data_IF_011241759773
#
_entry.id   IF_011241759773
#
_cell.length_a   1.000
_cell.length_b   1.000
_cell.length_c   1.000
_cell.angle_alpha   90.00
_cell.angle_beta   90.00
_cell.angle_gamma   90.00
#
_symmetry.space_group_name_H-M   'P 1'
#
loop_
_entity.id
_entity.type
_entity.pdbx_description
1 polymer ?
#
# COMPACT_ATOMS: atom_id res chain seq x y z
N UNK A 1 -5.51 -15.50 23.06
CA UNK A 1 -4.84 -15.35 21.27
C UNK A 1 -4.85 -15.80 20.31
N UNK A 2 -5.44 -14.97 19.25
CA UNK A 2 -5.39 -15.45 17.89
C UNK A 2 -4.60 -15.70 17.65
N UNK A 3 -3.99 -16.63 16.83
CA UNK A 3 -3.00 -16.87 16.14
C UNK A 3 -2.57 -16.34 15.34
N UNK A 4 -1.75 -15.46 15.13
CA UNK A 4 -1.43 -14.68 13.47
C UNK A 4 -1.21 -15.33 12.62
N UNK A 5 -1.72 -15.30 11.80
CA UNK A 5 -0.72 -16.29 10.68
C UNK A 5 0.52 -15.75 10.00
N UNK A 6 1.47 -16.38 10.11
CA UNK A 6 2.95 -16.17 9.50
C UNK A 6 2.75 -16.17 8.63
N UNK A 7 2.91 -14.92 7.77
CA UNK A 7 3.22 -14.77 5.52
C UNK A 7 4.57 -14.41 5.59
N UNK A 8 5.64 -15.21 4.99
CA UNK A 8 6.84 -15.11 4.27
C UNK A 8 6.25 -14.79 2.87
N UNK A 9 7.36 -13.60 2.55
CA UNK A 9 7.29 -13.21 1.21
C UNK A 9 8.84 -13.62 0.65
N UNK A 10 8.68 -13.65 -0.49
CA UNK A 10 9.88 -13.74 -1.66
C UNK A 10 9.52 -13.02 -2.78
N UNK A 11 10.64 -12.80 -3.77
CA UNK A 11 10.73 -12.49 -4.90
C UNK A 11 11.85 -13.04 -5.65
N UNK A 12 11.92 -13.29 -7.05
CA UNK A 12 12.83 -13.75 -7.76
C UNK A 12 12.89 -13.11 -9.00
N UNK A 13 13.83 -12.60 -9.68
CA UNK A 13 13.66 -12.22 -11.00
C UNK A 13 13.05 -13.86 -12.00
N UNK A 14 12.15 -13.43 -13.02
CA UNK A 14 11.55 -15.09 -13.78
C UNK A 14 12.78 -15.06 -14.38
N UNK A 15 13.20 -14.09 -15.25
CA UNK A 15 14.54 -14.65 -16.59
C UNK A 15 15.52 -14.81 -15.28
N UNK A 16 16.48 -16.38 -15.20
CA UNK A 16 17.10 -17.44 -14.23
C UNK A 16 17.12 -17.16 -12.61
N UNK A 17 16.31 -17.01 -12.10
CA UNK A 17 15.40 -16.95 -11.06
C UNK A 17 16.76 -16.12 -9.65
N UNK A 18 16.87 -15.04 -10.29
CA UNK A 18 17.93 -14.48 -9.31
C UNK A 18 17.22 -13.82 -8.01
N UNK A 19 17.22 -13.77 -6.42
CA UNK A 19 16.43 -13.46 -5.81
C UNK A 19 16.84 -12.08 -5.30
N UNK A 20 15.78 -11.22 -5.23
CA UNK A 20 15.39 -9.66 -5.38
C UNK A 20 15.60 -9.82 -3.62
N UNK A 21 14.59 -9.86 -3.19
CA UNK A 21 14.36 -9.75 -1.48
C UNK A 21 13.97 -10.84 -1.10
N UNK A 22 13.99 -11.56 0.25
CA UNK A 22 13.00 -11.85 0.89
C UNK A 22 12.14 -11.19 2.43
N UNK A 23 11.56 -11.51 3.01
CA UNK A 23 10.66 -10.72 3.95
C UNK A 23 10.13 -11.43 4.96
N UNK A 24 10.94 -12.19 5.61
CA UNK A 24 10.61 -13.51 6.61
C UNK A 24 10.02 -12.53 7.76
N UNK A 25 9.03 -13.66 9.35
CA UNK A 25 8.09 -12.95 9.69
C UNK A 25 9.06 -13.23 10.99
N UNK A 26 10.04 -14.49 11.03
CA UNK A 26 10.71 -14.60 12.10
C UNK A 26 12.70 -14.81 10.91
N UNK A 27 13.32 -13.89 11.48
CA UNK A 27 14.43 -14.03 10.97
C UNK A 27 15.58 -15.09 11.69
N UNK A 28 14.83 -15.73 12.29
CA UNK A 28 15.69 -16.88 13.07
C UNK A 28 15.64 -18.20 11.27
N UNK A 29 15.02 -17.78 10.92
CA UNK A 29 14.42 -18.81 9.42
C UNK A 29 15.31 -18.53 8.03
N UNK A 30 16.46 -17.65 8.71
CA UNK A 30 17.03 -17.28 7.19
C UNK A 30 18.29 -18.66 7.10
N UNK A 31 18.25 -19.68 8.06
CA UNK A 31 18.96 -20.38 7.75
C UNK A 31 18.25 -21.48 7.12
N UNK A 32 16.80 -21.79 6.59
CA UNK A 32 16.42 -22.05 5.72
C UNK A 32 15.88 -21.54 4.34
N UNK A 33 16.84 -20.74 3.96
CA UNK A 33 16.89 -20.10 2.59
C UNK A 33 17.21 -21.30 1.30
N UNK A 34 17.85 -22.22 1.61
CA UNK A 34 17.89 -23.30 0.65
C UNK A 34 17.10 -24.08 0.20
N UNK A 35 15.92 -23.96 0.59
CA UNK A 35 13.98 -24.39 0.69
C UNK A 35 13.58 -23.41 -0.48
N UNK A 36 13.91 -22.43 -0.14
CA UNK A 36 13.44 -21.11 -1.77
C UNK A 36 14.08 -21.35 -2.85
N UNK A 37 14.99 -21.87 -2.73
CA UNK A 37 15.91 -21.93 -4.02
C UNK A 37 15.03 -23.38 -4.71
N UNK A 38 14.64 -24.04 -4.10
CA UNK A 38 13.86 -25.32 -4.31
C UNK A 38 12.43 -24.87 -5.01
N UNK A 39 11.71 -23.44 -3.90
CA UNK A 39 10.18 -23.57 -4.24
C UNK A 39 10.44 -22.96 -5.86
N UNK A 40 11.46 -21.67 -6.16
CA UNK A 40 11.77 -21.08 -7.38
C UNK A 40 12.51 -22.75 -8.39
N UNK A 41 13.27 -23.44 -8.14
CA UNK A 41 13.59 -24.60 -9.05
C UNK A 41 12.13 -25.19 -9.28
N UNK A 42 10.96 -25.79 -8.08
CA UNK A 42 10.00 -25.81 -8.77
C UNK A 42 9.21 -25.26 -10.09
N UNK A 43 9.03 -24.06 -9.71
CA UNK A 43 8.47 -22.83 -10.57
C UNK A 43 9.28 -22.58 -12.02
N UNK A 44 10.77 -22.70 -12.19
CA UNK A 44 11.11 -23.10 -13.43
C UNK A 44 10.80 -24.68 -14.26
N UNK A 45 10.96 -25.55 -13.49
CA UNK A 45 10.71 -27.19 -14.10
C UNK A 45 9.21 -27.41 -14.21
N UNK A 46 8.32 -26.24 -14.00
CA UNK A 46 6.69 -26.34 -14.45
C UNK A 46 6.52 -25.36 -15.62
N UNK A 47 7.10 -24.64 -15.39
CA UNK A 47 7.07 -23.11 -16.46
C UNK A 47 8.13 -23.99 -18.12
N UNK A 48 9.31 -24.44 -18.22
CA UNK A 48 9.75 -24.98 -18.88
C UNK A 48 8.96 -26.65 -19.43
N UNK A 49 7.49 -27.04 -19.10
CA UNK A 49 6.55 -28.03 -19.26
C UNK A 49 5.17 -27.05 -19.89
N UNK A 50 5.41 -25.50 -19.84
CA UNK A 50 3.79 -24.96 -19.50
C UNK A 50 3.03 -25.02 -19.18
N UNK A 51 3.15 -25.60 -17.86
CA UNK A 51 2.94 -25.98 -16.71
C UNK A 51 3.27 -24.53 -15.59
N UNK A 52 2.03 -23.85 -14.92
CA UNK A 52 1.85 -22.67 -14.07
C UNK A 52 1.70 -23.38 -12.81
N UNK A 53 3.14 -23.32 -11.75
CA UNK A 53 2.22 -23.56 -10.57
C UNK A 53 1.70 -22.31 -9.66
N UNK A 54 0.21 -21.89 -9.05
CA UNK A 54 -0.82 -21.24 -8.96
C UNK A 54 -0.46 -21.51 -7.36
N UNK A 55 -0.30 -22.63 -7.09
CA UNK A 55 -0.40 -22.87 -5.57
C UNK A 55 -0.32 -24.20 -4.86
N UNK A 56 0.25 -24.15 -3.65
CA UNK A 56 0.98 -26.07 -3.20
C UNK A 56 0.46 -26.02 -1.76
N UNK A 57 0.04 -26.94 -1.29
CA UNK A 57 0.06 -26.63 0.72
C UNK A 57 0.34 -28.29 1.04
N UNK A 58 1.14 -28.02 2.21
CA UNK A 58 2.05 -29.33 2.68
C UNK A 58 1.85 -28.83 3.91
N UNK A 59 0.54 -29.97 5.24
CA UNK A 59 0.62 -29.63 6.44
C UNK A 59 -0.24 -28.52 6.79
N UNK A 60 0.56 -27.35 7.73
CA UNK A 60 0.54 -26.38 7.98
C UNK A 60 0.65 -25.16 7.12
N UNK A 61 1.64 -25.57 6.02
CA UNK A 61 2.18 -24.12 5.19
C UNK A 61 1.39 -24.26 3.56
N UNK A 62 0.82 -23.08 3.34
CA UNK A 62 0.30 -22.68 2.06
C UNK A 62 1.18 -22.00 1.42
N UNK A 63 1.52 -22.27 -0.02
CA UNK A 63 2.50 -21.37 -1.09
C UNK A 63 1.64 -21.24 -2.06
N UNK A 64 2.36 -20.04 -2.35
CA UNK A 64 1.25 -19.19 -3.80
C UNK A 64 2.40 -18.58 -4.37
N UNK A 65 2.66 -18.47 -5.76
CA UNK A 65 3.40 -18.03 -6.92
C UNK A 65 2.55 -16.93 -7.74
N UNK A 66 2.76 -16.21 -8.39
CA UNK A 66 2.34 -14.89 -8.82
C UNK A 66 3.37 -14.72 -9.95
N UNK A 67 3.34 -14.30 -11.06
CA UNK A 67 4.29 -14.05 -12.01
C UNK A 67 3.53 -12.59 -12.17
N UNK A 68 4.31 -11.19 -12.45
CA UNK A 68 4.43 -9.99 -12.32
C UNK A 68 5.36 -9.35 -14.23
N UNK A 69 4.76 -8.98 -14.66
CA UNK A 69 5.39 -8.33 -15.90
C UNK A 69 5.92 -9.32 -16.69
N UNK A 70 5.98 -10.55 -16.62
CA UNK A 70 7.34 -11.73 -17.22
C UNK A 70 8.24 -10.77 -16.47
N UNK A 71 8.56 -10.44 -15.82
CA UNK A 71 9.74 -9.75 -15.17
C UNK A 71 10.09 -10.18 -13.49
N UNK A 72 9.43 -10.58 -12.83
CA UNK A 72 9.63 -11.29 -11.52
C UNK A 72 8.54 -11.93 -11.06
N UNK A 73 8.88 -12.98 -10.51
CA UNK A 73 7.86 -14.29 -9.54
C UNK A 73 8.07 -13.80 -8.18
N UNK A 74 6.96 -13.70 -7.53
CA UNK A 74 7.01 -13.67 -6.14
C UNK A 74 6.24 -14.49 -5.93
N UNK A 75 6.47 -15.15 -4.30
CA UNK A 75 5.94 -16.42 -3.65
C UNK A 75 5.59 -15.95 -2.20
N UNK A 76 4.58 -16.31 -2.19
CA UNK A 76 3.95 -16.09 -0.26
C UNK A 76 3.76 -17.50 -0.13
N UNK A 77 4.40 -17.65 1.33
CA UNK A 77 4.67 -18.61 2.25
C UNK A 77 3.61 -18.36 3.62
N UNK A 78 2.80 -18.94 3.55
CA UNK A 78 1.93 -18.83 4.68
C UNK A 78 1.96 -19.88 5.79
N UNK A 79 2.31 -20.02 6.84
CA UNK A 79 1.57 -20.96 8.21
C UNK A 79 0.79 -20.32 8.73
N UNK A 80 0.17 -21.48 9.02
CA UNK A 80 -1.39 -21.21 9.14
C UNK A 80 -1.95 -22.45 9.73
N UNK A 81 -2.82 -22.57 10.60
CA UNK A 81 -3.49 -24.07 11.01
C UNK A 81 -5.16 -23.41 10.56
N UNK A 82 -5.44 -22.47 9.99
CA UNK A 82 -6.33 -21.78 9.95
C UNK A 82 -6.63 -22.35 8.31
N UNK A 83 -7.68 -23.58 8.19
CA UNK A 83 -8.36 -23.91 6.80
C UNK A 83 -9.87 -22.86 6.91
N UNK A 84 -9.78 -21.94 5.48
CA UNK A 84 -11.46 -21.08 5.08
C UNK A 84 -10.97 -20.87 3.54
N UNK A 85 -12.23 -20.83 3.09
CA UNK A 85 -12.31 -20.93 1.60
C UNK A 85 -11.45 -19.57 0.79
N UNK A 86 -11.66 -18.56 1.83
CA UNK A 86 -11.28 -17.12 1.21
C UNK A 86 -9.74 -16.95 1.24
N UNK A 87 -9.36 -17.89 1.57
CA UNK A 87 -7.86 -17.90 1.91
C UNK A 87 -6.78 -17.69 0.88
N UNK A 88 -7.29 -18.28 0.27
CA UNK A 88 -6.74 -18.24 -1.16
C UNK A 88 -6.75 -17.45 -2.23
N UNK A 89 -8.38 -16.27 -2.11
CA UNK A 89 -8.34 -15.24 -2.82
C UNK A 89 -7.48 -14.18 -2.04
N UNK A 90 -7.28 -14.18 -0.65
CA UNK A 90 -6.48 -13.11 0.06
C UNK A 90 -5.37 -13.19 0.00
N UNK A 91 -4.93 -14.68 -0.19
CA UNK A 91 -3.26 -14.69 -0.61
C UNK A 91 -3.08 -14.54 -1.59
N UNK A 92 -4.02 -14.18 -2.67
CA UNK A 92 -3.48 -13.27 -4.40
C UNK A 92 -3.44 -12.11 -4.23
N UNK A 93 -4.66 -11.75 -3.52
CA UNK A 93 -4.41 -10.07 -3.39
C UNK A 93 -3.38 -9.67 -2.61
N UNK A 94 -3.03 -10.59 -1.20
CA UNK A 94 -2.17 -9.84 -0.61
C UNK A 94 -0.49 -10.08 -1.87
N UNK A 95 -0.65 -11.22 -2.71
CA UNK A 95 0.56 -10.93 -3.38
C UNK A 95 0.68 -9.82 -4.15
N UNK A 96 -0.67 -9.55 -4.79
CA UNK A 96 -0.87 -8.38 -5.62
C UNK A 96 -0.73 -6.83 -4.72
N UNK A 97 -0.93 -7.18 -3.47
CA UNK A 97 -0.82 -5.41 -2.78
C UNK A 97 0.63 -5.47 -2.95
N UNK A 98 1.33 -6.64 -2.44
CA UNK A 98 2.92 -6.68 -2.26
C UNK A 98 3.34 -5.67 -3.32
N UNK A 99 2.88 -6.62 -4.50
CA UNK A 99 3.56 -6.26 -5.77
C UNK A 99 3.27 -4.81 -6.70
N UNK A 100 2.09 -4.14 -6.16
CA UNK A 100 1.90 -2.91 -6.23
C UNK A 100 1.99 -1.88 -5.46
N UNK A 101 2.30 -2.26 -4.41
CA UNK A 101 3.60 -1.44 -3.35
C UNK A 101 4.81 -1.24 -4.56
N UNK A 102 5.47 -2.28 -4.88
CA UNK A 102 7.04 -1.95 -5.72
C UNK A 102 6.58 -0.44 -6.68
N UNK A 103 5.45 -0.94 -7.63
CA UNK A 103 4.66 0.06 -8.63
C UNK A 103 4.82 1.71 -7.87
N UNK A 104 4.08 1.26 -6.73
CA UNK A 104 3.81 2.83 -6.04
C UNK A 104 4.96 3.75 -5.40
N UNK A 105 6.22 3.00 -5.55
CA UNK A 105 7.81 3.50 -4.80
C UNK A 105 8.20 3.20 -5.98
N UNK A 106 8.47 2.42 -7.02
CA UNK A 106 9.56 2.38 -8.01
C UNK A 106 9.06 2.56 -9.49
N UNK A 107 7.77 2.40 -9.46
CA UNK A 107 7.33 2.53 -10.68
C UNK A 107 7.34 1.07 -11.68
N UNK A 108 6.30 1.00 -12.93
CA UNK A 108 6.51 0.01 -13.90
C UNK A 108 7.71 -0.44 -14.65
N UNK A 109 8.29 0.81 -15.04
CA UNK A 109 9.13 1.25 -15.90
C UNK A 109 11.08 0.24 -15.16
N UNK A 110 11.15 0.35 -13.88
CA UNK A 110 11.76 0.19 -12.79
C UNK A 110 11.98 -1.72 -12.77
N UNK A 111 10.53 -1.56 -12.85
CA UNK A 111 10.49 -3.63 -12.96
C UNK A 111 10.61 -4.01 -13.99
N UNK A 112 10.04 -3.54 -15.36
CA UNK A 112 10.17 -3.74 -16.61
C UNK A 112 12.02 -3.78 -16.87
N UNK A 113 12.18 -3.26 -16.44
CA UNK A 113 14.45 -2.30 -16.27
C UNK A 113 14.68 -4.01 -15.74
N UNK A 114 14.74 -4.81 -14.98
CA UNK A 114 15.21 -5.52 -14.18
C UNK A 114 15.78 -7.31 -14.90
N UNK A 115 16.82 -6.33 -16.20
CA UNK A 115 17.39 -7.69 -17.43
C UNK A 115 18.97 -6.85 -17.27
N UNK A 116 19.19 -6.33 -16.36
CA UNK A 116 20.28 -6.10 -16.34
C UNK A 116 21.00 -6.24 -14.85
N UNK A 117 22.16 -7.38 -14.62
CA UNK A 117 22.51 -7.23 -13.41
C UNK A 117 22.78 -5.91 -12.84
N UNK A 118 23.57 -5.04 -13.38
CA UNK A 118 23.16 -3.76 -12.66
C UNK A 118 22.52 -3.06 -11.84
N UNK A 119 21.44 -3.30 -12.80
CA UNK A 119 19.68 -2.58 -12.37
C UNK A 119 19.18 -3.81 -11.55
N UNK A 120 19.74 -4.72 -11.23
CA UNK A 120 19.33 -5.70 -10.07
C UNK A 120 19.89 -5.41 -8.87
N UNK A 121 21.30 -5.39 -8.92
CA UNK A 121 21.95 -5.11 -7.99
C UNK A 121 21.82 -3.75 -6.69
N UNK A 122 20.87 -2.54 -8.03
CA UNK A 122 20.34 -1.54 -7.30
C UNK A 122 19.22 -1.48 -7.20
N UNK A 123 17.74 -2.58 -7.30
CA UNK A 123 16.70 -2.72 -7.16
C UNK A 123 16.78 -3.48 -5.73
N UNK A 124 17.63 -4.38 -5.45
CA UNK A 124 18.20 -4.81 -4.00
C UNK A 124 18.53 -4.69 -3.31
N UNK A 125 19.24 -3.00 -3.24
CA UNK A 125 19.51 -1.80 -2.22
C UNK A 125 17.75 -0.82 -1.85
N UNK A 126 17.01 -0.92 -2.97
CA UNK A 126 16.13 0.60 -3.22
C UNK A 126 14.99 -0.49 -2.60
N UNK A 127 14.49 -1.89 -2.65
CA UNK A 127 13.70 -2.25 -2.19
C UNK A 127 13.06 -2.62 -0.82
N UNK A 128 14.10 -2.27 0.38
CA UNK A 128 14.16 -1.99 1.13
C UNK A 128 13.17 -0.92 1.87
N UNK A 129 13.18 -0.32 0.77
CA UNK A 129 12.30 1.27 1.36
C UNK A 129 10.24 0.72 1.74
N UNK A 130 10.26 -0.24 0.51
CA UNK A 130 9.06 -1.22 1.24
C UNK A 130 9.01 -2.29 1.70
N UNK A 131 10.18 -2.50 2.96
CA UNK A 131 9.58 -3.41 3.69
C UNK A 131 8.62 -3.06 4.96
N UNK A 132 8.50 -1.90 5.20
CA UNK A 132 7.89 -1.72 6.38
C UNK A 132 5.91 -1.40 5.48
N UNK A 133 5.74 -1.24 4.44
CA UNK A 133 4.43 -1.51 3.65
C UNK A 133 4.34 -2.83 3.43
N UNK A 134 5.32 -3.69 3.51
CA UNK A 134 5.29 -5.33 3.46
C UNK A 134 4.78 -5.57 4.70
N UNK A 135 5.43 -5.36 5.67
CA UNK A 135 4.99 -5.89 6.88
C UNK A 135 4.11 -5.15 7.43
N UNK A 136 3.15 -3.97 7.02
CA UNK A 136 2.00 -3.58 7.71
C UNK A 136 0.65 -4.17 6.55
N UNK A 137 0.70 -4.71 5.15
CA UNK A 137 0.45 -5.60 4.58
C UNK A 137 0.37 -7.14 4.82
N UNK A 138 1.28 -7.72 5.35
CA UNK A 138 0.98 -8.84 5.96
C UNK A 138 1.05 -9.39 7.05
N UNK A 139 0.21 -7.79 7.52
CA UNK A 139 -0.48 -8.34 8.86
C UNK A 139 0.44 -8.47 9.99
N UNK A 140 1.46 -7.67 9.96
CA UNK A 140 2.42 -7.70 11.11
C UNK A 140 2.68 -6.41 12.18
N UNK A 141 2.31 -5.22 11.29
CA UNK A 141 2.16 -3.83 12.08
C UNK A 141 1.50 -3.87 13.41
N UNK A 142 0.94 -2.58 13.94
CA UNK A 142 0.56 -2.16 14.78
C UNK A 142 -1.09 -2.20 14.72
N UNK A 143 -1.23 -1.90 13.43
CA UNK A 143 -2.39 -1.26 12.88
C UNK A 143 -3.40 -2.36 12.77
N UNK A 144 -4.56 -2.55 12.40
CA UNK A 144 -5.27 -3.19 12.01
C UNK A 144 -6.78 -2.70 11.10
N UNK A 145 -5.88 -2.35 10.00
CA UNK A 145 -6.78 -2.15 8.78
C UNK A 145 -7.58 -3.14 7.83
N UNK A 146 -8.56 -2.90 8.14
CA UNK A 146 -9.42 -3.79 7.13
C UNK A 146 -9.36 -3.85 5.50
N UNK A 147 -9.03 -3.04 5.34
CA UNK A 147 -8.79 -2.84 3.73
C UNK A 147 -8.10 -3.43 2.72
N UNK A 148 -7.32 -3.84 3.36
CA UNK A 148 -6.33 -4.93 2.68
C UNK A 148 -6.81 -6.32 2.35
N UNK A 149 -8.36 -6.72 3.48
CA UNK A 149 -8.38 -8.12 3.23
C UNK A 149 -9.93 -7.68 2.98
N UNK A 150 -10.50 -6.34 2.65
CA UNK A 150 -11.53 -6.25 1.95
C UNK A 150 -11.54 -5.33 0.62
N UNK A 151 -10.47 -5.49 0.76
CA UNK A 151 -10.65 -4.67 -1.03
C UNK A 151 -11.73 -3.44 -1.00
N UNK A 152 -11.46 -2.60 -0.03
CA UNK A 152 -11.81 -1.43 0.39
C UNK A 152 -11.00 -0.45 0.78
N UNK A 153 -11.39 0.82 1.29
CA UNK A 153 -10.47 1.53 1.89
C UNK A 153 -11.63 1.87 3.20
N UNK A 154 -10.30 1.87 4.22
CA UNK A 154 -10.87 2.19 5.78
C UNK A 154 -11.07 3.84 5.97
N UNK A 155 -12.60 4.09 6.07
CA UNK A 155 -12.78 5.44 6.22
C UNK A 155 -13.60 5.92 7.93
N UNK A 156 -12.84 6.91 8.33
CA UNK A 156 -13.61 7.25 9.75
C UNK A 156 -14.63 8.12 9.52
N UNK A 157 -15.73 8.18 10.34
CA UNK A 157 -16.59 9.12 10.68
C UNK A 157 -15.87 10.75 10.85
N UNK A 158 -16.06 12.06 10.85
CA UNK A 158 -15.96 12.80 11.23
C UNK A 158 -17.01 14.52 10.30
N UNK A 159 -17.87 14.31 11.57
CA UNK A 159 -18.86 15.52 11.19
C UNK A 159 -18.37 16.38 11.40
N UNK A 160 -17.52 17.13 10.37
CA UNK A 160 -17.15 18.55 9.88
C UNK A 160 -17.41 18.69 8.15
N UNK A 161 -18.28 19.48 7.99
CA UNK A 161 -18.26 20.51 6.53
C UNK A 161 -17.12 21.32 6.52
N UNK A 162 -16.87 22.23 7.44
CA UNK A 162 -16.16 22.96 7.88
C UNK A 162 -14.48 22.58 7.16
N UNK A 163 -14.38 20.95 7.60
CA UNK A 163 -12.83 20.73 7.00
C UNK A 163 -12.83 19.91 6.27
N UNK A 164 -14.23 19.86 5.44
CA UNK A 164 -14.25 19.70 3.92
C UNK A 164 -13.89 20.87 3.25
N UNK A 165 -14.68 21.89 3.62
CA UNK A 165 -14.28 23.19 2.95
C UNK A 165 -12.62 24.15 3.16
N UNK A 166 -12.18 23.54 3.96
CA UNK A 166 -10.43 23.64 4.61
C UNK A 166 -9.52 22.70 3.57
N UNK A 167 -9.98 21.64 3.41
CA UNK A 167 -9.68 20.75 2.83
C UNK A 167 -9.65 21.02 0.88
N UNK A 168 -10.75 21.64 0.86
CA UNK A 168 -11.13 21.78 -1.24
C UNK A 168 -10.08 23.39 -1.35
N UNK A 169 -10.47 24.30 0.03
CA UNK A 169 -9.81 25.01 -0.62
C UNK A 169 -8.26 25.07 -0.50
N UNK A 170 -7.39 24.24 0.37
CA UNK A 170 -6.10 24.25 0.55
C UNK A 170 -5.41 22.94 -0.41
N UNK A 171 -6.50 22.28 -0.96
CA UNK A 171 -6.17 21.43 -2.62
C UNK A 171 -5.84 22.47 -3.68
N UNK A 172 -7.28 23.55 -3.85
CA UNK A 172 -7.29 24.41 -4.70
C UNK A 172 -5.83 25.31 -4.76
N UNK A 173 -5.74 25.89 -3.42
CA UNK A 173 -4.35 26.73 -2.99
C UNK A 173 -3.09 26.24 -3.41
N UNK A 174 -3.32 25.02 -3.29
CA UNK A 174 -2.29 23.57 -3.63
C UNK A 174 -2.33 23.18 -5.40
N UNK A 175 -2.85 23.68 -5.74
CA UNK A 175 -3.12 23.48 -7.56
C UNK A 175 -3.16 21.88 -7.58
N UNK A 176 -4.00 21.15 -6.29
CA UNK A 176 -3.89 19.65 -6.51
C UNK A 176 -5.59 19.58 -6.58
N UNK A 177 -5.67 18.49 -7.39
CA UNK A 177 -6.55 17.83 -7.64
C UNK A 177 -6.97 16.73 -6.52
N UNK A 178 -6.52 16.09 -6.09
CA UNK A 178 -6.20 15.12 -4.98
C UNK A 178 -5.52 15.72 -3.75
N UNK A 179 -6.29 15.75 -2.54
CA UNK A 179 -6.10 15.78 -1.01
C UNK A 179 -7.47 15.08 -0.46
N UNK A 180 -6.58 14.32 0.62
CA UNK A 180 -7.40 14.00 2.29
C UNK A 180 -6.69 13.99 3.18
N UNK A 181 -7.20 14.19 4.52
CA UNK A 181 -6.93 14.13 5.24
C UNK A 181 -7.29 12.73 6.05
N UNK A 182 -5.91 11.99 6.50
CA UNK A 182 -5.76 10.76 7.45
C UNK A 182 -5.55 10.34 8.87
N UNK A 183 -6.00 9.91 9.18
CA UNK A 183 -6.13 9.16 10.62
C UNK A 183 -5.61 8.02 11.08
N UNK A 184 -4.26 7.80 11.42
CA UNK A 184 -4.08 6.26 11.36
C UNK A 184 -4.00 5.66 10.44
N UNK A 185 -3.81 6.19 9.08
CA UNK A 185 -4.09 5.41 7.94
C UNK A 185 -5.50 5.18 7.00
N UNK A 186 -6.66 5.75 8.12
CA UNK A 186 -8.02 5.96 7.57
C UNK A 186 -8.18 7.49 7.11
N UNK A 187 -9.16 7.10 5.98
CA UNK A 187 -9.26 8.25 5.00
C UNK A 187 -10.92 8.61 5.78
N UNK A 188 -9.95 10.08 6.15
CA UNK A 188 -11.85 11.17 6.93
C UNK A 188 -12.14 12.12 6.05
N UNK A 189 -11.76 12.87 5.58
CA UNK A 189 -12.40 13.93 4.56
C UNK A 189 -11.27 14.24 3.31
N UNK A 190 -12.09 13.99 2.17
CA UNK A 190 -11.34 13.57 0.84
C UNK A 190 -11.92 15.17 0.04
N UNK A 191 -11.23 15.62 -1.39
CA UNK A 191 -11.81 16.02 -2.65
C UNK A 191 -12.55 15.58 -3.37
N UNK A 192 -13.54 15.29 -4.37
CA UNK A 192 -14.09 14.15 -4.80
C UNK A 192 -13.25 14.04 -5.52
N UNK A 193 -12.30 14.09 -6.66
CA UNK A 193 -11.20 13.75 -6.98
C UNK A 193 -10.67 12.47 -6.31
N UNK A 194 -10.73 12.85 -5.29
CA UNK A 194 -9.75 11.26 -4.33
C UNK A 194 -10.34 10.05 -4.52
N UNK A 195 -11.77 10.28 -4.61
CA UNK A 195 -12.87 9.00 -5.02
C UNK A 195 -12.25 8.75 -6.34
N UNK A 196 -11.48 8.97 -7.49
CA UNK A 196 -11.39 8.93 -8.78
C UNK A 196 -10.20 8.05 -8.74
N UNK A 197 -9.13 7.37 -7.77
CA UNK A 197 -8.20 6.68 -7.79
C UNK A 197 -9.06 5.26 -7.34
N UNK A 198 -8.24 4.75 -8.07
CA UNK A 198 -8.74 3.10 -8.00
C UNK A 198 -8.68 2.33 -6.17
N UNK A 199 -9.31 1.86 -5.83
CA UNK A 199 -9.71 0.89 -4.49
C UNK A 199 -8.36 0.51 -4.02
N UNK A 200 -7.58 0.00 -4.90
CA UNK A 200 -6.20 -0.48 -4.96
C UNK A 200 -4.75 1.03 -4.04
N UNK A 201 -5.32 1.65 -5.53
CA UNK A 201 -4.19 2.92 -4.68
C UNK A 201 -4.73 3.65 -3.41
N UNK A 202 -5.70 3.70 -2.91
CA UNK A 202 -6.34 4.35 -2.03
C UNK A 202 -5.72 3.99 -0.77
N UNK A 203 -5.86 2.37 -0.98
CA UNK A 203 -5.44 1.29 0.31
C UNK A 203 -3.77 1.50 0.08
N UNK A 204 -3.15 1.27 -0.86
CA UNK A 204 -1.81 1.29 -0.64
C UNK A 204 -1.52 2.52 -0.37
N UNK A 205 -2.25 3.89 -0.66
CA UNK A 205 -1.18 5.36 -0.03
C UNK A 205 -1.43 5.37 1.62
N UNK A 206 -2.90 4.84 1.78
CA UNK A 206 -2.94 4.65 3.37
C UNK A 206 -2.08 3.61 3.94
N UNK A 207 -1.86 2.59 3.66
CA UNK A 207 -0.71 1.82 3.71
C UNK A 207 0.44 2.22 4.00
N UNK A 208 0.84 2.77 3.15
CA UNK A 208 2.18 3.43 2.66
C UNK A 208 2.58 4.58 3.76
N UNK A 209 1.59 6.31 4.00
CA UNK A 209 1.29 6.65 5.13
C UNK A 209 1.61 5.87 6.52
N UNK A 210 1.39 4.69 6.69
CA UNK A 210 1.05 4.17 8.19
C UNK A 210 2.69 3.60 7.97
N UNK A 211 3.15 3.67 7.00
CA UNK A 211 4.32 2.27 7.19
C UNK A 211 5.27 3.59 7.43
N UNK A 212 5.47 4.44 7.01
CA UNK A 212 6.32 5.72 6.60
C UNK A 212 6.42 6.50 8.04
N UNK A 213 7.76 7.05 8.42
CA UNK A 213 8.48 7.54 9.97
C UNK A 213 7.32 8.40 10.07
N UNK A 214 7.42 8.81 11.32
CA UNK A 214 6.27 9.97 11.82
C UNK A 214 7.31 11.46 11.14
N UNK A 215 6.56 12.54 10.49
CA UNK A 215 7.30 13.59 10.25
C UNK A 215 6.17 14.71 10.19
N UNK A 216 6.48 15.83 10.70
CA UNK A 216 5.74 16.90 10.27
C UNK A 216 5.64 17.68 8.81
N UNK A 217 6.67 16.75 7.92
CA UNK A 217 6.48 17.46 6.53
C UNK A 217 7.40 16.34 5.83
N UNK A 218 6.55 15.57 5.02
CA UNK A 218 6.88 14.73 3.98
C UNK A 218 6.67 14.87 2.36
N UNK A 219 7.80 14.84 1.33
CA UNK A 219 7.21 14.50 -0.09
C UNK A 219 7.88 13.38 -0.59
N UNK A 220 7.27 12.65 -0.79
CA UNK A 220 7.33 11.25 -1.62
C UNK A 220 7.09 11.03 -3.10
N UNK A 221 8.39 11.08 -3.90
CA UNK A 221 7.78 10.15 -5.45
C UNK A 221 7.05 9.14 -5.15
N UNK A 222 6.06 9.21 -5.49
CA UNK A 222 4.83 7.66 -6.25
C UNK A 222 4.72 7.26 -7.15
N UNK A 223 4.08 6.72 -8.04
CA UNK A 223 3.23 6.25 -8.94
C UNK A 223 2.13 5.37 -8.70
N UNK A 224 0.83 5.53 -9.76
CA UNK A 224 -0.63 5.23 -9.34
C UNK A 224 -0.73 4.01 -10.23
N UNK A 225 -0.74 2.65 -9.70
CA UNK A 225 -0.46 1.48 -10.36
C UNK A 225 -1.42 0.99 -11.08
N UNK A 226 -2.38 1.79 -11.13
CA UNK A 226 -3.76 1.61 -11.89
C UNK A 226 -3.69 2.46 -13.19
N UNK A 227 -3.74 4.26 -12.50
CA UNK A 227 -3.70 5.40 -13.46
C UNK A 227 -2.78 6.08 -14.16
N UNK A 228 -1.79 5.58 -13.02
CA UNK A 228 -0.22 5.93 -14.08
C UNK A 228 0.73 4.96 -13.49
N UNK A 229 0.90 3.78 -13.69
CA UNK A 229 2.21 3.54 -13.49
C UNK A 229 3.59 3.27 -13.77
N UNK A 230 3.37 4.51 -14.48
CA UNK A 230 5.05 4.88 -15.85
C UNK A 230 5.21 6.31 -15.22
N UNK A 231 4.40 7.33 -14.75
CA UNK A 231 4.40 8.70 -14.38
C UNK A 231 4.87 9.25 -12.97
N UNK A 232 6.24 9.71 -12.51
CA UNK A 232 5.89 10.15 -11.07
C UNK A 232 5.08 11.10 -11.08
N UNK A 233 4.30 11.33 -9.66
CA UNK A 233 3.39 12.01 -9.12
C UNK A 233 4.23 12.73 -8.16
N UNK A 234 3.83 13.56 -6.81
CA UNK A 234 4.26 13.40 -5.50
C UNK A 234 3.01 13.47 -4.67
N UNK A 235 3.38 12.71 -3.83
CA UNK A 235 2.28 12.19 -2.35
C UNK A 235 3.43 13.32 -1.72
N UNK A 236 2.52 14.59 -1.30
CA UNK A 236 3.13 15.31 -0.07
C UNK A 236 2.01 15.40 1.11
N UNK A 237 2.82 15.28 2.34
CA UNK A 237 1.88 15.45 3.59
C UNK A 237 2.70 16.04 4.81
N UNK A 238 1.73 16.85 5.28
CA UNK A 238 1.99 17.28 6.65
C UNK A 238 1.08 16.85 7.73
N UNK A 239 2.34 16.78 8.85
CA UNK A 239 1.15 16.30 10.54
C UNK A 239 0.68 17.33 10.46
N UNK A 240 -0.76 17.78 10.89
CA UNK A 240 -1.51 18.94 11.94
C UNK A 240 -1.71 18.84 13.40
N UNK A 241 -2.19 17.13 13.47
CA UNK A 241 -2.11 17.17 15.06
C UNK A 241 -1.43 15.45 14.91
N UNK A 242 -1.40 14.75 16.28
CA UNK A 242 -0.93 13.88 15.96
C UNK A 242 -1.51 12.46 15.75
N UNK A 243 -0.73 11.95 14.62
CA UNK A 243 -1.49 10.57 14.50
C UNK A 243 -2.35 11.28 12.79
N UNK A 244 -3.11 12.88 12.79
CA UNK A 244 -3.59 13.52 12.03
C UNK A 244 -2.41 14.10 10.91
N UNK A 245 -2.96 13.28 10.09
CA UNK A 245 -2.09 14.35 8.50
C UNK A 245 -2.55 14.91 7.37
N UNK A 246 -2.66 15.60 7.03
CA UNK A 246 -3.35 16.05 5.51
C UNK A 246 -2.52 15.81 4.73
N UNK A 247 -2.64 15.04 3.40
CA UNK A 247 -2.05 15.06 2.31
C UNK A 247 -2.62 15.42 0.70
N UNK A 248 -1.87 15.72 -0.21
CA UNK A 248 -2.07 16.25 -1.52
C UNK A 248 -1.12 14.75 -2.50
N UNK A 249 -1.80 14.72 -3.46
CA UNK A 249 -1.26 13.92 -4.56
C UNK A 249 -0.93 15.48 -6.06
N UNK A 250 0.22 15.92 -5.84
CA UNK A 250 0.39 16.87 -6.81
C UNK A 250 1.54 16.48 -7.19
N UNK A 251 1.52 17.34 -8.84
CA UNK A 251 2.97 17.54 -9.65
C UNK A 251 4.17 18.16 -9.63
N UNK A 252 5.19 18.11 -10.32
CA UNK A 252 6.09 19.04 -10.01
C UNK A 252 6.95 20.26 -9.82
N UNK A 253 5.43 21.39 -9.52
CA UNK A 253 4.93 22.30 -8.67
C UNK A 253 3.37 22.19 -8.07
N UNK A 254 3.47 22.91 -6.69
CA UNK A 254 3.74 23.71 -6.21
C UNK A 254 5.02 22.70 -5.30
N UNK A 255 6.55 23.48 -4.71
CA UNK A 255 7.49 23.23 -4.03
C UNK A 255 6.47 22.82 -2.29
N UNK A 256 7.60 22.23 -1.84
CA UNK A 256 7.53 21.81 -0.36
C UNK A 256 7.52 22.91 0.48
N UNK A 257 8.48 23.38 0.27
CA UNK A 257 8.25 25.06 0.94
C UNK A 257 7.06 25.75 0.82
N UNK A 258 6.22 25.81 -0.27
CA UNK A 258 5.20 26.85 -0.99
C UNK A 258 4.30 26.30 -0.04
N UNK A 259 3.77 24.78 -0.03
CA UNK A 259 3.07 24.32 0.02
C UNK A 259 2.62 24.08 2.02
N UNK A 260 4.28 24.44 2.80
CA UNK A 260 4.66 24.13 4.48
C UNK A 260 3.98 25.79 4.65
N UNK A 261 4.58 27.23 4.02
CA UNK A 261 3.99 28.58 4.05
C UNK A 261 2.57 28.09 4.44
N UNK A 262 1.86 27.59 4.16
CA UNK A 262 0.10 27.31 3.30
C UNK A 262 -0.47 26.83 4.56
N UNK A 263 0.20 25.49 5.14
CA UNK A 263 -0.17 24.87 6.20
C UNK A 263 -0.70 25.98 7.64
N UNK A 264 0.12 26.69 7.99
CA UNK A 264 -0.81 27.61 9.43
C UNK A 264 -1.78 28.58 8.79
N UNK A 265 -1.94 28.69 7.64
CA UNK A 265 -2.91 30.11 7.34
C UNK A 265 -3.83 29.21 6.91
N UNK A 266 -4.25 27.92 6.31
CA UNK A 266 -5.29 27.01 6.19
C UNK A 266 -6.21 26.23 7.15
N UNK A 267 -4.81 25.64 8.29
CA UNK A 267 -5.48 24.48 9.19
C UNK A 267 -5.57 25.53 10.80
N UNK A 268 -5.13 26.29 10.96
CA UNK A 268 -5.14 27.16 12.19
C UNK A 268 -6.21 27.05 12.87
N UNK A 269 -7.38 27.54 11.98
CA UNK A 269 -9.11 27.74 12.59
C UNK A 269 -9.70 26.72 12.63
N UNK A 270 -9.25 25.51 12.12
CA UNK A 270 -9.70 24.19 12.43
C UNK A 270 -8.95 23.37 13.11
N UNK A 271 -8.16 23.50 13.71
CA UNK A 271 -7.81 22.41 15.26
C UNK A 271 -8.39 22.26 15.84
N UNK A 272 -9.45 22.77 16.47
CA UNK A 272 -10.53 22.45 17.08
C UNK A 272 -11.44 21.71 16.68
N UNK A 273 -11.82 21.37 15.89
CA UNK A 273 -12.32 20.59 14.89
C UNK A 273 -11.54 19.05 14.46
N UNK A 274 -10.48 19.53 14.15
CA UNK A 274 -9.55 18.19 13.67
C UNK A 274 -8.99 17.43 15.05
N UNK A 275 -9.46 18.10 16.62
CA UNK A 275 -9.20 17.41 17.81
C UNK A 275 -10.52 16.71 18.23
N UNK A 276 -11.67 16.85 17.95
CA UNK A 276 -12.89 16.94 17.78
C UNK A 276 -13.13 15.22 16.81
N UNK A 277 -12.54 14.93 15.82
CA UNK A 277 -12.31 13.51 15.20
C UNK A 277 -11.18 12.83 16.07
N UNK A 278 -12.15 12.24 16.93
CA UNK A 278 -11.85 11.23 17.65
C UNK A 278 -12.27 9.92 16.86
N UNK A 279 -11.55 8.62 16.41
CA UNK A 279 -11.75 7.80 16.17
C UNK A 279 -13.06 6.74 17.19
N UNK A 280 -14.26 7.19 16.50
CA UNK A 280 -15.78 6.35 17.05
C UNK A 280 -15.32 4.97 16.30
N UNK A 281 -15.59 5.45 15.16
CA UNK A 281 -15.66 3.97 14.38
C UNK A 281 -15.15 3.85 12.84
N UNK A 282 -14.88 2.74 12.60
CA UNK A 282 -13.73 2.17 11.03
C UNK A 282 -15.31 1.51 10.64
N UNK A 283 -15.27 2.18 8.78
CA UNK A 283 -15.71 1.38 8.02
C UNK A 283 -15.27 1.50 6.92
N UNK A 284 -15.11 -0.09 6.00
CA UNK A 284 -14.31 -0.19 4.61
C UNK A 284 -15.32 -0.16 3.85
N UNK A 285 -14.80 1.28 2.91
CA UNK A 285 -16.03 1.13 1.65
C UNK A 285 -15.20 1.26 0.82
N UNK A 286 -15.86 0.76 -0.58
CA UNK A 286 -15.45 0.44 -1.81
C UNK A 286 -15.57 1.68 -2.90
N UNK A 287 -14.46 2.62 -3.77
CA UNK A 287 -14.85 2.94 -4.89
C UNK A 287 -16.36 3.45 -5.05
N UNK A 288 -17.18 2.04 -5.59
CA UNK A 288 -18.59 1.84 -6.24
C UNK A 288 -19.29 2.54 -4.61
N UNK A 289 -19.19 2.26 -3.50
CA UNK A 289 -20.27 3.08 -2.60
C UNK A 289 -19.68 4.40 -2.33
N UNK A 290 -18.42 4.80 -2.07
CA UNK A 290 -18.22 6.43 -2.59
C UNK A 290 -18.41 7.25 -3.62
N UNK A 291 -19.00 6.36 -4.26
CA UNK A 291 -19.57 7.34 -6.02
C UNK A 291 -20.75 7.39 -5.80
N UNK A 292 -21.57 6.34 -4.88
CA UNK A 292 -22.89 6.45 -4.93
C UNK A 292 -23.52 7.40 -3.29
N UNK A 293 -23.45 8.82 -3.57
CA UNK A 293 -23.75 9.61 -2.83
C UNK A 293 -25.47 9.40 -1.95
N UNK A 294 -25.59 8.65 -2.60
CA UNK A 294 -27.09 7.95 -2.06
C UNK A 294 -26.97 7.33 -0.84
N UNK A 295 -26.03 6.30 -1.21
CA UNK A 295 -25.55 4.88 0.13
C UNK A 295 -25.20 5.40 1.19
N UNK A 296 -23.92 6.37 0.88
CA UNK A 296 -23.12 7.36 1.73
C UNK A 296 -24.07 8.20 2.59
N UNK A 297 -25.19 8.98 2.37
CA UNK A 297 -26.00 10.61 3.19
C UNK A 297 -27.68 9.71 3.36
N UNK A 298 -27.86 8.53 4.04
CA UNK A 298 -27.27 7.03 4.77
C UNK A 298 -26.21 7.38 5.84
N UNK A 299 -25.19 7.13 6.13
CA UNK A 299 -24.06 7.36 7.14
C UNK A 299 -23.45 8.67 7.29
N UNK A 300 -24.05 9.61 6.87
CA UNK A 300 -23.32 11.30 7.04
C UNK A 300 -24.52 11.87 7.58
#
# INVERSE_FOLDING_TARGET
MQERSEYNLFCFTKEGGIPLFSRLADQSMQAELSYFGVLNGIQIFNENHDVETIACEKGNYRIRWKSYLNRITMILCAKSNIKSINLIQYEERLLDLCFNSLILLFGQGEIEGLKSGANIEVFKKDVKLAFNLFDILLGRGSYHLLSSVCNAVDVGYCDSSILQDHLNAWAEGAKSPYGSIILKGCTIVTTDKWWKLSTLELTLINHFLLSSPASHCRDFPIFLPHSSPTVPHRLVTFELLKDIEVCLICGPSPSLLELQSMVERFWRAVYKPLRSCCLKEFIPITEKCASERNIMGYLF
#
